data_IF_436236720041
#
_entry.id   IF_436236720041
#
_cell.length_a   1.000
_cell.length_b   1.000
_cell.length_c   1.000
_cell.angle_alpha   90.00
_cell.angle_beta   90.00
_cell.angle_gamma   90.00
#
_symmetry.space_group_name_H-M   'P 1'
#
loop_
_entity.id
_entity.type
_entity.pdbx_description
1 polymer ?
#
# COMPACT_ATOMS: atom_id res chain seq x y z
N UNK A 1 -10.88 15.72 8.30
CA UNK A 1 -9.28 15.33 7.21
C UNK A 1 -9.57 14.28 6.07
N UNK A 2 -9.54 13.22 6.79
CA UNK A 2 -10.12 12.18 6.23
C UNK A 2 -11.26 11.93 4.89
N UNK A 3 -12.31 12.92 5.31
CA UNK A 3 -13.73 13.03 4.67
C UNK A 3 -12.98 14.19 3.23
N UNK A 4 -12.11 14.71 3.39
CA UNK A 4 -11.91 15.54 2.36
C UNK A 4 -10.87 15.24 1.66
N UNK A 5 -10.17 14.36 2.37
CA UNK A 5 -9.24 12.89 1.38
C UNK A 5 -10.32 11.59 0.55
N UNK A 6 -10.90 11.44 0.69
CA UNK A 6 -11.57 10.60 0.24
C UNK A 6 -12.78 11.46 -0.79
N UNK A 7 -12.89 12.55 -0.67
CA UNK A 7 -13.82 13.16 -1.73
C UNK A 7 -12.65 13.37 -3.40
N UNK A 8 -11.75 13.57 -2.60
CA UNK A 8 -10.24 14.22 -3.78
C UNK A 8 -10.08 12.70 -4.29
N UNK A 9 -10.25 11.40 -3.99
CA UNK A 9 -10.58 10.36 -4.51
C UNK A 9 -9.26 9.70 -4.00
N UNK A 10 -8.60 9.83 -2.83
CA UNK A 10 -7.79 9.10 -1.58
C UNK A 10 -8.50 7.97 -1.38
N UNK A 11 -7.33 7.18 -1.16
CA UNK A 11 -8.03 5.53 -0.66
C UNK A 11 -7.31 5.46 0.63
N UNK A 12 -7.89 5.27 1.69
CA UNK A 12 -6.93 4.98 2.87
C UNK A 12 -6.64 3.97 2.99
N UNK A 13 -5.50 3.50 2.99
CA UNK A 13 -4.64 1.87 3.31
C UNK A 13 -4.26 1.29 4.30
N UNK A 14 -5.02 1.47 5.27
CA UNK A 14 -5.20 0.27 6.06
C UNK A 14 -4.36 -0.71 6.45
N UNK A 15 -4.26 -1.25 5.22
CA UNK A 15 -3.54 -2.77 5.03
C UNK A 15 -1.95 -2.20 5.10
N UNK A 16 -1.67 -1.36 5.24
CA UNK A 16 0.38 -0.76 4.95
C UNK A 16 -0.02 -0.33 6.67
N UNK A 17 1.23 -0.86 7.48
CA UNK A 17 0.69 -0.40 8.60
C UNK A 17 2.70 0.49 8.51
N UNK A 18 2.63 1.52 9.84
CA UNK A 18 3.68 2.14 9.21
C UNK A 18 5.57 1.58 9.30
N UNK A 19 5.39 0.80 9.68
CA UNK A 19 6.71 -0.51 9.61
C UNK A 19 6.71 -0.74 8.35
N UNK A 20 6.03 -1.43 7.74
CA UNK A 20 5.63 -1.79 6.31
C UNK A 20 5.85 -0.63 5.40
N UNK A 21 5.53 0.44 5.52
CA UNK A 21 5.99 1.68 4.95
C UNK A 21 6.66 2.22 4.88
N UNK A 22 7.55 2.33 6.07
CA UNK A 22 9.23 2.25 5.96
C UNK A 22 10.64 1.92 5.48
N UNK A 23 10.01 0.31 5.76
CA UNK A 23 10.34 -0.81 4.92
C UNK A 23 10.35 -0.24 3.33
N UNK A 24 9.28 0.04 2.91
CA UNK A 24 9.04 0.28 1.40
C UNK A 24 9.95 1.47 0.53
N UNK A 25 10.44 2.31 1.89
CA UNK A 25 10.89 3.46 1.54
C UNK A 25 12.15 3.17 1.49
N UNK A 26 13.07 2.19 2.37
CA UNK A 26 14.24 1.58 2.08
C UNK A 26 14.37 0.76 0.69
N UNK A 27 13.04 0.16 0.46
CA UNK A 27 13.53 -0.58 -0.96
C UNK A 27 13.29 0.31 -1.81
N UNK A 28 12.91 1.38 -1.73
CA UNK A 28 12.74 2.86 -2.91
C UNK A 28 11.72 2.65 -4.12
N UNK A 29 10.50 2.28 -3.22
CA UNK A 29 9.46 2.08 -3.51
C UNK A 29 8.31 3.37 -3.24
N UNK A 30 8.64 4.05 -2.38
CA UNK A 30 8.39 5.32 -2.01
C UNK A 30 8.88 6.35 -2.72
N UNK A 31 8.83 8.05 -2.74
CA UNK A 31 9.34 9.79 -2.94
C UNK A 31 8.96 9.73 -1.60
N UNK A 32 9.92 10.38 -1.05
CA UNK A 32 9.37 11.40 -0.19
C UNK A 32 10.38 12.40 -0.13
N UNK A 33 9.48 13.70 -0.18
CA UNK A 33 10.17 15.17 -0.63
C UNK A 33 9.52 16.34 -0.06
N UNK A 34 10.05 17.35 0.12
CA UNK A 34 9.77 18.56 0.22
C UNK A 34 9.89 19.70 0.01
N UNK A 35 9.13 20.06 -0.28
CA UNK A 35 8.97 21.87 -1.36
C UNK A 35 8.46 22.71 -0.54
N UNK A 36 10.12 24.05 -0.83
CA UNK A 36 10.04 25.39 -0.29
C UNK A 36 8.96 26.51 -0.84
N UNK A 37 9.38 25.92 -1.96
CA UNK A 37 8.67 26.80 -3.10
C UNK A 37 8.03 26.37 -4.34
N UNK A 38 7.18 26.69 -4.78
CA UNK A 38 6.32 26.52 -6.62
C UNK A 38 7.10 25.85 -7.40
N UNK A 39 8.46 26.85 -7.67
CA UNK A 39 9.12 26.57 -8.70
C UNK A 39 10.33 25.79 -8.62
N UNK A 40 10.20 24.63 -7.51
CA UNK A 40 11.18 23.05 -7.12
C UNK A 40 10.12 22.59 -7.38
N UNK A 41 9.00 22.19 -7.72
CA UNK A 41 8.21 21.14 -7.94
C UNK A 41 8.35 20.65 -9.40
N UNK A 42 8.64 21.17 -10.16
CA UNK A 42 8.92 20.58 -11.49
C UNK A 42 9.93 19.98 -11.47
N UNK A 43 11.02 20.56 -11.59
CA UNK A 43 12.47 20.25 -10.84
C UNK A 43 12.55 18.92 -10.12
N UNK A 44 11.96 19.25 -8.82
CA UNK A 44 12.36 17.62 -8.10
C UNK A 44 10.92 16.93 -8.80
N UNK A 45 10.15 16.96 -9.22
CA UNK A 45 9.54 15.96 -9.64
C UNK A 45 10.23 15.26 -11.09
N UNK A 46 10.70 16.15 -11.64
CA UNK A 46 11.43 15.47 -12.60
C UNK A 46 12.77 14.24 -12.38
N UNK A 47 12.91 14.56 -11.16
CA UNK A 47 13.96 13.65 -10.50
C UNK A 47 13.94 12.60 -9.28
N UNK A 48 12.05 12.91 -9.37
CA UNK A 48 12.01 11.79 -8.18
C UNK A 48 11.55 10.34 -8.41
N UNK A 49 11.10 10.37 -10.15
CA UNK A 49 10.66 8.93 -10.62
C UNK A 49 11.22 8.97 -12.04
N UNK A 50 11.90 8.29 -12.08
CA UNK A 50 12.32 7.19 -13.56
C UNK A 50 11.43 6.49 -14.28
N UNK A 51 11.24 6.62 -15.46
CA UNK A 51 10.02 5.80 -16.04
C UNK A 51 10.89 5.23 -17.22
N UNK A 52 11.87 3.96 -16.37
CA UNK A 52 12.21 3.21 -17.00
C UNK A 52 11.28 1.36 -17.19
N UNK A 53 12.25 0.61 -18.01
CA UNK A 53 11.59 -0.31 -17.99
C UNK A 53 12.29 -1.28 -16.47
N UNK A 54 11.60 -2.20 -16.15
CA UNK A 54 11.87 -3.05 -14.64
C UNK A 54 13.08 -3.50 -14.43
N UNK A 55 13.83 -3.85 -15.72
CA UNK A 55 15.25 -4.49 -15.56
C UNK A 55 16.24 -3.57 -15.31
N UNK A 56 15.84 -2.55 -16.17
CA UNK A 56 16.63 -0.97 -15.80
C UNK A 56 16.63 -0.36 -14.31
N UNK A 57 15.25 -0.84 -13.64
CA UNK A 57 14.97 -0.24 -12.11
C UNK A 57 15.50 -1.23 -11.49
N UNK A 58 16.09 -2.30 -11.93
CA UNK A 58 15.82 -3.21 -10.84
C UNK A 58 18.15 -3.20 -10.98
N UNK A 59 18.48 -2.83 -11.97
CA UNK A 59 20.30 -2.73 -12.45
C UNK A 59 20.36 -1.50 -11.39
N UNK A 60 19.46 -0.55 -11.21
CA UNK A 60 19.60 0.65 -10.53
C UNK A 60 19.15 0.43 -8.79
N UNK A 61 19.34 -0.16 -8.57
CA UNK A 61 18.46 -1.43 -7.39
C UNK A 61 17.24 -0.86 -6.68
N UNK A 62 16.03 -1.01 -7.37
CA UNK A 62 14.75 -0.76 -7.05
C UNK A 62 14.29 -1.85 -7.22
N UNK A 63 13.24 -2.41 -6.04
CA UNK A 63 13.30 -3.41 -5.56
C UNK A 63 11.24 -3.77 -6.37
N UNK A 64 11.30 -4.09 -7.64
CA UNK A 64 10.33 -4.13 -8.97
C UNK A 64 9.22 -5.61 -8.42
N UNK A 65 9.26 -6.26 -7.28
CA UNK A 65 8.17 -7.32 -6.56
C UNK A 65 7.16 -6.78 -6.53
N UNK A 66 6.10 -7.44 -6.72
CA UNK A 66 4.66 -6.91 -6.41
C UNK A 66 4.52 -6.20 -4.61
N UNK A 67 4.02 -5.04 -5.02
CA UNK A 67 4.13 -4.07 -3.48
C UNK A 67 2.98 -5.12 -2.48
N UNK A 68 3.24 -5.28 -1.54
CA UNK A 68 2.34 -6.08 -0.42
C UNK A 68 3.12 -7.09 -0.36
N UNK A 69 2.06 -7.80 0.65
CA UNK A 69 1.47 -9.22 0.23
C UNK A 69 2.38 -10.66 0.07
N UNK A 70 3.79 -10.51 0.47
CA UNK A 70 4.56 -12.32 0.14
C UNK A 70 3.81 -13.06 1.31
N UNK A 71 3.29 -13.13 1.68
CA UNK A 71 2.36 -13.97 2.38
C UNK A 71 0.92 -13.19 3.25
N UNK A 72 0.05 -12.97 2.13
CA UNK A 72 -1.60 -12.86 2.93
C UNK A 72 -2.50 -14.07 3.28
N UNK A 73 -3.23 -13.94 4.37
CA UNK A 73 -3.90 -14.68 4.70
C UNK A 73 -5.39 -14.27 4.32
N UNK A 74 -5.91 -14.89 3.90
CA UNK A 74 -7.80 -14.73 3.46
C UNK A 74 -8.31 -15.49 4.63
N UNK A 75 -9.38 -14.84 5.28
CA UNK A 75 -9.80 -15.26 6.49
C UNK A 75 -11.50 -15.54 5.96
N UNK A 76 -11.93 -16.69 5.49
CA UNK A 76 -12.76 -17.27 5.03
C UNK A 76 -13.97 -17.26 6.44
N UNK A 77 -15.06 -16.70 6.72
CA UNK A 77 -15.89 -16.80 7.79
C UNK A 77 -17.21 -16.94 7.86
N UNK A 78 -18.27 -16.69 8.24
CA UNK A 78 -19.95 -16.97 8.20
C UNK A 78 -20.24 -15.38 8.69
N UNK A 79 -21.38 -14.47 8.03
CA UNK A 79 -22.03 -14.02 8.23
C UNK A 79 -21.60 -13.51 10.06
N UNK A 80 -22.29 -14.44 10.20
CA UNK A 80 -22.73 -14.50 12.06
C UNK A 80 -20.81 -13.71 13.03
N UNK A 81 -20.25 -14.10 12.00
CA UNK A 81 -18.73 -14.54 13.46
C UNK A 81 -18.13 -13.31 12.85
N UNK A 82 -18.37 -11.88 12.13
CA UNK A 82 -17.79 -10.65 11.35
C UNK A 82 -17.15 -10.08 12.29
N UNK A 83 -18.42 -9.64 13.48
CA UNK A 83 -17.71 -9.00 14.27
C UNK A 83 -16.30 -9.24 15.07
N UNK A 84 -16.45 -10.79 15.42
CA UNK A 84 -14.95 -11.15 15.89
C UNK A 84 -13.75 -11.25 14.89
N UNK A 85 -13.94 -11.86 13.97
CA UNK A 85 -12.89 -11.72 12.78
C UNK A 85 -12.57 -10.28 12.92
N UNK A 86 -13.64 -9.02 12.95
CA UNK A 86 -13.00 -7.79 12.53
C UNK A 86 -12.01 -7.48 13.75
N UNK A 87 -12.21 -7.76 15.18
CA UNK A 87 -11.60 -7.55 15.92
C UNK A 87 -10.32 -8.35 16.28
N UNK A 88 -10.05 -9.44 15.24
CA UNK A 88 -8.75 -9.75 15.22
C UNK A 88 -7.67 -9.17 14.31
N UNK A 89 -8.34 -8.49 13.28
CA UNK A 89 -7.20 -7.71 12.59
C UNK A 89 -5.86 -6.54 12.63
N UNK A 90 -6.64 -5.82 13.67
CA UNK A 90 -5.17 -5.07 14.41
C UNK A 90 -4.33 -5.92 15.18
N UNK A 91 -4.47 -7.36 15.52
CA UNK A 91 -3.68 -8.15 15.60
C UNK A 91 -2.81 -8.23 14.61
N UNK A 92 -3.71 -9.15 14.20
CA UNK A 92 -2.44 -10.31 13.13
C UNK A 92 -1.74 -8.71 11.93
N UNK A 93 -2.12 -7.68 11.68
CA UNK A 93 -1.92 -6.98 11.06
C UNK A 93 -0.46 -5.72 11.90
N UNK A 94 -0.59 -6.49 13.49
CA UNK A 94 0.75 -6.14 14.32
C UNK A 94 1.50 -6.76 14.04
N UNK A 95 1.29 -7.93 13.76
CA UNK A 95 2.40 -9.16 13.40
C UNK A 95 2.61 -9.20 12.27
N UNK A 96 2.87 -8.11 10.96
CA UNK A 96 2.93 -7.76 9.93
C UNK A 96 2.50 -8.87 9.01
N UNK A 97 1.17 -9.48 9.29
CA UNK A 97 0.53 -10.58 8.35
C UNK A 97 -0.53 -9.33 7.79
N UNK A 98 -0.59 -9.49 6.79
CA UNK A 98 -1.58 -8.70 6.15
C UNK A 98 -2.43 -9.62 5.63
N UNK A 99 -3.72 -9.73 6.77
CA UNK A 99 -5.61 -9.82 6.46
C UNK A 99 -6.00 -9.19 5.49
N UNK A 100 -6.97 -9.97 4.32
CA UNK A 100 -8.50 -9.65 4.08
C UNK A 100 -9.54 -10.88 4.33
N UNK A 101 -10.69 -10.06 4.37
CA UNK A 101 -11.98 -10.92 4.34
C UNK A 101 -13.20 -9.70 3.65
N UNK A 102 -13.88 -10.35 2.83
CA UNK A 102 -14.93 -9.56 2.49
C UNK A 102 -14.67 -8.63 1.39
N UNK A 103 -15.58 -7.77 1.24
CA UNK A 103 -14.91 -6.87 0.33
C UNK A 103 -13.87 -5.52 1.27
N UNK A 104 -13.34 -5.86 2.04
CA UNK A 104 -12.34 -4.91 2.43
C UNK A 104 -10.46 -5.91 2.11
N UNK A 105 -9.86 -4.89 1.76
CA UNK A 105 -8.50 -4.75 1.40
C UNK A 105 -8.52 -6.29 0.22
N UNK A 106 -9.39 -6.06 -0.99
CA UNK A 106 -9.19 -7.17 -2.06
C UNK A 106 -8.34 -6.14 -3.09
N UNK A 107 -7.05 -6.58 -3.25
CA UNK A 107 -5.91 -6.74 -4.30
C UNK A 107 -7.07 -6.06 -5.46
N UNK A 108 -6.30 -5.13 -5.78
CA UNK A 108 -6.72 -4.40 -6.69
C UNK A 108 -6.60 -5.05 -8.80
N UNK A 109 -7.36 -5.44 -8.97
CA UNK A 109 -7.70 -5.80 -10.32
C UNK A 109 -7.90 -7.31 -10.32
N UNK A 110 -8.84 -7.94 -8.59
CA UNK A 110 -8.73 -8.86 -8.25
C UNK A 110 -10.55 -9.33 -8.71
N UNK A 111 -11.30 -10.19 -9.14
CA UNK A 111 -12.34 -10.09 -8.97
C UNK A 111 -12.39 -11.17 -8.03
N UNK A 112 -14.14 -11.50 -7.17
CA UNK A 112 -14.30 -12.24 -6.40
C UNK A 112 -15.22 -13.29 -6.84
N UNK A 113 -16.13 -13.26 -8.32
CA UNK A 113 -16.67 -13.65 -8.99
C UNK A 113 -16.34 -13.84 -9.84
N UNK A 114 -15.57 -14.30 -10.42
CA UNK A 114 -14.91 -14.75 -12.24
C UNK A 114 -13.55 -15.73 -11.35
#
# INVERSE_FOLDING_TARGET
>A
MMELFENAGLISRNDLTFSMLMKSMGDRRFNSCTFLSEKEVDLQFESMFIFSEIKVLEECGYYMRPFGKEKQVFISHSSMDKKEVEMIIPYLNRQDLPVWFDKYSIPVGTSITE
#
